data_IF_507830368542
#
_entry.id   IF_507830368542
#
_cell.length_a   1.000
_cell.length_b   1.000
_cell.length_c   1.000
_cell.angle_alpha   90.00
_cell.angle_beta   90.00
_cell.angle_gamma   90.00
#
_symmetry.space_group_name_H-M   'P 1'
#
loop_
_entity.id
_entity.type
_entity.pdbx_description
1 polymer ?
#
# COMPACT_ATOMS: atom_id res chain seq x y z
N UNK A 1 -0.98 -12.35 8.54
CA UNK A 1 -0.33 -10.55 8.33
C UNK A 1 0.04 -10.92 6.71
N UNK A 2 -0.43 -9.68 5.68
CA UNK A 2 0.59 -9.97 4.57
C UNK A 2 1.18 -8.72 4.29
N UNK A 3 2.19 -9.20 3.15
CA UNK A 3 3.82 -8.24 2.68
C UNK A 3 3.27 -7.49 1.60
N UNK A 4 3.40 -6.29 1.83
CA UNK A 4 3.89 -5.30 0.10
C UNK A 4 5.35 -5.10 0.05
N UNK A 5 5.54 -4.90 -0.66
CA UNK A 5 7.04 -5.73 -1.16
C UNK A 5 7.75 -4.21 -2.04
N UNK A 6 8.25 -3.46 -1.80
CA UNK A 6 8.98 -2.13 -2.69
C UNK A 6 10.17 -2.05 -2.84
N UNK A 7 10.63 -2.07 -4.33
CA UNK A 7 11.97 -2.51 -4.72
C UNK A 7 12.60 -1.13 -5.17
N UNK A 8 14.18 -0.86 -4.81
CA UNK A 8 14.63 0.17 -5.16
C UNK A 8 15.65 -0.12 -6.24
N UNK A 9 17.02 0.63 -6.65
CA UNK A 9 17.56 0.75 -7.80
C UNK A 9 18.86 -0.21 -7.38
N UNK A 10 19.12 -0.86 -5.96
CA UNK A 10 19.90 -1.63 -5.55
C UNK A 10 19.31 -3.01 -5.46
N UNK A 11 17.89 -2.71 -5.72
CA UNK A 11 16.93 -4.43 -5.59
C UNK A 11 17.09 -4.57 -4.00
N UNK A 12 17.18 -4.07 -3.40
CA UNK A 12 16.59 -3.99 -1.32
C UNK A 12 15.21 -3.77 -1.49
N UNK A 13 14.60 -4.61 -0.98
CA UNK A 13 12.90 -4.78 -0.48
C UNK A 13 12.96 -4.10 0.81
N UNK A 14 12.09 -2.87 0.76
CA UNK A 14 11.20 -2.34 1.49
C UNK A 14 9.95 -3.18 1.89
N UNK A 15 9.65 -3.95 2.57
CA UNK A 15 8.20 -4.54 3.19
C UNK A 15 7.67 -3.53 3.96
N UNK A 16 6.28 -3.60 3.86
CA UNK A 16 5.58 -3.32 4.87
C UNK A 16 4.35 -4.44 4.87
N UNK A 17 4.43 -4.58 6.58
CA UNK A 17 3.48 -6.26 6.69
C UNK A 17 2.48 -5.50 6.86
N UNK A 18 1.09 -5.83 6.41
CA UNK A 18 0.20 -5.18 6.43
C UNK A 18 -1.17 -6.53 6.87
N UNK A 19 -2.54 -6.07 7.95
CA UNK A 19 -3.41 -6.86 8.07
C UNK A 19 -3.83 -7.53 7.13
N UNK A 20 -5.11 -8.69 6.59
CA UNK A 20 -5.72 -9.04 6.42
C UNK A 20 -6.73 -8.48 5.51
N UNK A 21 -7.07 -7.60 6.56
CA UNK A 21 -8.45 -6.82 5.90
C UNK A 21 -7.61 -5.34 5.25
N UNK A 22 -6.64 -5.21 5.48
CA UNK A 22 -5.83 -3.97 4.70
C UNK A 22 -5.60 -4.42 3.24
N UNK A 23 -5.29 -5.52 3.33
CA UNK A 23 -4.53 -6.17 2.39
C UNK A 23 -6.12 -6.47 1.43
N UNK A 24 -7.51 -7.26 2.03
CA UNK A 24 -8.44 -7.55 0.95
C UNK A 24 -8.91 -6.12 0.37
N UNK A 25 -8.91 -4.75 1.65
CA UNK A 25 -9.49 -3.67 1.08
C UNK A 25 -8.88 -2.98 -0.43
N UNK A 26 -7.33 -3.18 -0.43
CA UNK A 26 -6.37 -2.85 -1.19
C UNK A 26 -6.76 -3.23 -2.70
N UNK A 27 -7.17 -4.94 -2.62
CA UNK A 27 -7.75 -5.11 -3.57
C UNK A 27 -9.16 -4.73 -4.39
N UNK A 28 -10.11 -4.61 -3.63
CA UNK A 28 -11.67 -4.13 -3.80
C UNK A 28 -11.19 -2.58 -4.22
N UNK A 29 -10.12 -2.03 -4.01
CA UNK A 29 -10.19 0.05 -4.14
C UNK A 29 -9.23 -0.37 -5.88
N UNK A 30 -8.77 -1.72 -5.86
CA UNK A 30 -8.28 -2.33 -7.41
C UNK A 30 -6.55 -2.44 -7.28
N UNK A 31 -6.16 -2.01 -6.48
CA UNK A 31 -4.78 -2.06 -6.52
C UNK A 31 -3.97 -3.23 -7.56
N UNK A 32 -4.88 -4.54 -7.35
CA UNK A 32 -4.37 -5.43 -8.03
C UNK A 32 -4.92 -5.32 -9.85
N UNK A 33 -5.20 -4.11 -10.03
CA UNK A 33 -6.41 -4.48 -11.03
C UNK A 33 -5.54 -2.83 -12.16
N UNK A 34 -5.91 -1.55 -11.15
CA UNK A 34 -5.83 -0.35 -11.72
C UNK A 34 -4.09 -0.02 -12.48
N UNK A 35 -3.26 -1.21 -12.29
CA UNK A 35 -2.04 -0.94 -13.10
C UNK A 35 -1.44 -2.33 -13.28
N UNK A 36 -0.54 -2.44 -14.46
CA UNK A 36 -0.53 -3.43 -15.00
C UNK A 36 0.64 -4.36 -14.24
N UNK A 37 0.50 -5.64 -13.65
CA UNK A 37 1.24 -6.34 -13.14
C UNK A 37 2.01 -6.92 -14.04
N UNK A 38 3.72 -7.28 -14.17
CA UNK A 38 4.58 -7.87 -14.77
C UNK A 38 5.38 -8.53 -14.22
N UNK A 39 5.97 -10.18 -14.22
CA UNK A 39 6.97 -10.63 -14.11
C UNK A 39 8.29 -9.50 -14.81
N UNK A 40 8.89 -8.71 -13.58
CA UNK A 40 9.90 -8.55 -13.96
C UNK A 40 11.37 -9.24 -13.77
N UNK A 41 12.39 -9.25 -14.05
CA UNK A 41 13.57 -9.78 -13.34
C UNK A 41 14.40 -8.99 -12.78
N UNK A 42 14.64 -9.12 -11.35
CA UNK A 42 15.04 -8.30 -10.50
C UNK A 42 16.74 -8.63 -10.48
N UNK A 43 17.52 -8.68 -9.98
CA UNK A 43 19.02 -8.73 -9.21
C UNK A 43 18.53 -8.19 -7.98
N UNK A 44 19.00 -9.06 -7.29
CA UNK A 44 18.78 -8.88 -5.48
C UNK A 44 20.11 -9.58 -5.25
N UNK A 45 20.54 -8.81 -4.30
CA UNK A 45 22.43 -9.69 -3.53
C UNK A 45 22.81 -9.64 -4.70
N UNK A 46 23.00 -9.95 -6.23
CA UNK A 46 23.50 -10.93 -7.15
C UNK A 46 22.72 -11.86 -7.36
N UNK A 47 21.51 -12.14 -7.18
CA UNK A 47 20.92 -13.76 -7.59
C UNK A 47 19.54 -12.88 -8.58
N UNK A 48 19.39 -13.62 -9.89
CA UNK A 48 17.95 -13.03 -10.32
C UNK A 48 16.98 -13.68 -9.93
N UNK A 49 15.75 -12.66 -9.72
CA UNK A 49 14.50 -13.04 -9.25
C UNK A 49 13.59 -12.55 -10.13
N UNK A 50 12.63 -13.48 -10.57
CA UNK A 50 11.16 -12.92 -11.26
C UNK A 50 10.22 -12.84 -10.58
N UNK A 51 9.73 -11.48 -10.55
CA UNK A 51 8.43 -10.99 -9.59
C UNK A 51 7.52 -10.57 -10.03
N UNK A 52 6.34 -10.72 -9.93
CA UNK A 52 5.46 -10.21 -10.25
C UNK A 52 5.30 -8.38 -9.91
N UNK A 53 5.47 -7.43 -10.32
CA UNK A 53 5.38 -6.31 -9.93
C UNK A 53 5.28 -5.17 -11.23
N UNK A 54 4.85 -4.50 -10.59
CA UNK A 54 3.87 -2.70 -11.11
C UNK A 54 5.82 -1.55 -11.00
N UNK A 55 6.33 -1.68 -12.21
CA UNK A 55 7.10 -0.31 -12.13
C UNK A 55 5.80 0.93 -11.46
N UNK A 56 6.50 1.79 -10.54
CA UNK A 56 6.50 3.35 -9.91
C UNK A 56 6.58 3.87 -10.84
N UNK A 57 6.22 4.35 -12.66
CA UNK A 57 6.39 5.13 -13.32
C UNK A 57 5.59 6.32 -12.48
N UNK A 58 6.00 7.61 -13.34
CA UNK A 58 4.68 8.72 -13.05
C UNK A 58 3.86 8.35 -12.95
N UNK A 59 2.98 8.03 -13.87
CA UNK A 59 1.23 7.59 -14.15
C UNK A 59 1.06 6.21 -13.22
N UNK A 60 1.81 5.52 -12.67
CA UNK A 60 0.96 4.03 -12.08
C UNK A 60 0.78 4.56 -10.94
N UNK A 61 2.33 5.42 -10.28
CA UNK A 61 2.47 6.05 -9.18
C UNK A 61 1.08 6.70 -8.50
N UNK A 62 0.96 7.74 -9.41
CA UNK A 62 -0.32 8.81 -9.43
C UNK A 62 -1.38 8.04 -9.64
N UNK A 63 -1.66 7.16 -9.83
CA UNK A 63 -2.66 5.83 -9.79
C UNK A 63 -2.72 5.74 -8.31
N UNK A 64 -2.20 4.84 -8.05
CA UNK A 64 -1.67 4.16 -6.76
C UNK A 64 -1.97 4.94 -5.64
N UNK A 65 -1.20 6.28 -5.57
CA UNK A 65 -1.48 7.71 -4.76
C UNK A 65 -2.54 7.52 -4.22
N UNK A 66 -3.92 8.06 -5.81
CA UNK A 66 -5.01 8.11 -5.66
C UNK A 66 -6.05 7.91 -4.95
N UNK A 67 -5.94 6.32 -5.15
CA UNK A 67 -6.72 4.69 -4.87
C UNK A 67 -6.35 4.76 -3.03
N UNK A 68 -4.88 5.16 -2.60
CA UNK A 68 -4.94 5.29 -1.03
C UNK A 68 -5.29 6.49 -0.29
N UNK A 69 -4.97 7.64 -0.98
CA UNK A 69 -5.54 9.19 -0.76
C UNK A 69 -7.26 8.88 -0.87
N UNK A 70 -7.95 8.20 -1.53
CA UNK A 70 -9.54 8.29 -1.70
C UNK A 70 -9.79 7.33 -0.42
N UNK A 71 -9.46 5.97 -0.26
CA UNK A 71 -9.44 5.39 0.95
C UNK A 71 -9.67 5.71 2.14
N UNK A 72 -8.27 6.01 2.46
CA UNK A 72 -7.25 7.27 3.68
C UNK A 72 -8.82 8.42 4.31
N UNK A 73 -9.16 9.23 2.86
CA UNK A 73 -10.22 9.92 3.11
C UNK A 73 -11.58 9.42 3.76
N UNK A 74 -11.86 8.30 2.84
CA UNK A 74 -13.12 7.83 3.41
C UNK A 74 -13.10 7.10 4.69
N UNK A 75 -12.22 6.44 5.35
CA UNK A 75 -11.85 5.92 6.54
C UNK A 75 -11.79 7.17 7.52
N UNK A 76 -11.25 7.95 7.10
CA UNK A 76 -10.90 9.22 8.42
C UNK A 76 -12.45 9.57 8.25
N UNK A 77 -13.41 9.54 7.30
CA UNK A 77 -14.36 10.26 7.40
C UNK A 77 -15.63 9.34 8.01
N UNK A 78 -15.45 8.31 8.02
CA UNK A 78 -16.20 7.56 8.98
C UNK A 78 -15.57 7.56 10.82
N UNK A 79 -14.68 7.74 10.76
CA UNK A 79 -13.76 8.40 12.01
C UNK A 79 -14.65 9.12 12.87
N UNK A 80 -14.29 10.29 12.03
CA UNK A 80 -15.00 12.01 11.70
C UNK A 80 -16.54 11.66 12.66
N UNK A 81 -17.35 10.58 12.00
CA UNK A 81 -18.56 10.68 12.12
C UNK A 81 -18.84 9.80 13.65
N UNK A 82 -18.07 9.09 13.90
CA UNK A 82 -17.98 8.02 14.82
C UNK A 82 -17.73 8.55 15.69
N UNK A 83 -17.10 9.82 16.26
CA UNK A 83 -16.59 10.69 17.28
C UNK A 83 -17.93 11.35 17.78
N UNK A 84 -18.70 11.94 16.94
CA UNK A 84 -20.15 12.49 17.12
C UNK A 84 -21.16 11.75 18.16
N UNK A 85 -20.71 10.16 17.78
CA UNK A 85 -21.43 8.63 18.70
C UNK A 85 -20.85 8.75 20.20
N UNK A 86 -19.71 9.53 20.58
CA UNK A 86 -19.32 9.30 21.72
C UNK A 86 -18.09 7.72 21.89
N UNK A 87 -17.64 7.71 20.75
CA UNK A 87 -16.81 6.02 20.94
C UNK A 87 -15.73 6.37 22.23
N UNK A 88 -15.58 5.13 22.47
CA UNK A 88 -14.37 4.86 23.79
C UNK A 88 -13.31 4.93 22.75
N UNK A 89 -11.89 4.66 23.57
CA UNK A 89 -10.54 5.45 23.11
C UNK A 89 -10.12 4.02 22.17
N UNK A 90 -10.52 2.88 22.59
CA UNK A 90 -10.45 1.20 21.75
C UNK A 90 -10.95 1.67 20.92
N UNK A 91 -12.51 1.80 20.78
CA UNK A 91 -12.77 1.65 19.54
C UNK A 91 -11.85 2.87 18.15
N UNK A 92 -12.09 4.33 19.12
CA UNK A 92 -11.17 5.40 17.66
C UNK A 92 -9.36 4.36 17.96
N UNK A 93 -8.77 3.54 18.52
CA UNK A 93 -7.77 3.46 17.72
C UNK A 93 -7.54 1.83 16.75
N UNK A 94 -8.88 1.49 17.04
CA UNK A 94 -9.13 0.04 16.23
C UNK A 94 -9.26 0.83 14.46
N UNK A 95 -10.14 1.70 14.89
CA UNK A 95 -10.30 2.32 13.50
C UNK A 95 -9.20 3.10 13.05
N UNK A 96 -8.25 3.76 13.84
CA UNK A 96 -6.84 4.15 13.26
C UNK A 96 -5.99 3.05 12.49
N UNK A 97 -5.90 1.94 13.40
CA UNK A 97 -5.50 1.15 12.57
C UNK A 97 -4.93 0.54 11.31
N UNK A 98 -6.33 0.78 10.47
CA UNK A 98 -6.48 0.86 9.13
C UNK A 98 -5.58 1.73 8.59
N UNK A 99 -6.07 3.33 9.18
CA UNK A 99 -5.54 4.57 8.22
C UNK A 99 -3.83 4.98 8.74
N UNK A 100 -3.35 3.96 9.85
CA UNK A 100 -1.73 3.56 9.87
C UNK A 100 -1.32 2.74 8.59
N UNK A 101 -1.80 1.94 8.49
CA UNK A 101 -0.87 0.91 7.78
C UNK A 101 -1.64 1.58 5.97
N UNK A 102 -2.93 2.44 5.66
CA UNK A 102 -2.65 2.97 4.41
C UNK A 102 -1.46 4.45 4.22
N UNK A 103 -1.33 4.99 5.39
CA UNK A 103 -0.59 5.85 5.85
C UNK A 103 1.00 5.31 5.27
N UNK A 104 1.54 4.06 5.58
CA UNK A 104 2.97 3.60 5.47
C UNK A 104 3.17 3.24 4.10
N UNK A 105 2.16 2.55 3.29
CA UNK A 105 2.09 2.01 2.01
C UNK A 105 1.80 3.55 1.41
N UNK A 106 1.29 4.55 1.62
CA UNK A 106 1.19 6.44 1.22
C UNK A 106 2.43 6.31 1.19
N UNK A 107 3.40 6.26 2.01
CA UNK A 107 5.10 6.94 2.29
C UNK A 107 5.76 6.14 1.51
N UNK A 108 5.51 4.68 1.33
CA UNK A 108 6.58 3.61 0.45
C UNK A 108 6.13 4.15 -1.01
N UNK A 109 5.11 4.81 -1.62
CA UNK A 109 4.56 4.89 -2.75
C UNK A 109 4.69 6.42 -2.88
N UNK A 110 5.40 7.24 -2.07
CA UNK A 110 5.84 8.35 -2.55
C UNK A 110 7.55 8.45 -2.56
N UNK A 111 7.88 7.67 -1.91
CA UNK A 111 9.63 7.12 -2.16
C UNK A 111 10.06 7.41 -3.51
N UNK A 112 10.36 8.19 -4.02
CA UNK A 112 11.32 8.53 -5.57
C UNK A 112 12.21 6.93 -5.19
N UNK A 113 12.57 6.62 -4.20
CA UNK A 113 14.15 5.52 -4.96
C UNK A 113 13.13 4.19 -4.86
N UNK A 114 12.04 3.89 -4.84
CA UNK A 114 11.07 2.84 -5.07
C UNK A 114 10.88 2.75 -6.09
N UNK A 115 11.38 1.74 -6.71
CA UNK A 115 10.97 1.71 -8.75
C UNK A 115 9.66 0.75 -8.66
N UNK A 116 9.33 -0.35 -8.20
CA UNK A 116 9.28 -1.44 -8.30
C UNK A 116 8.45 -1.58 -7.07
N UNK A 117 7.24 -1.84 -7.29
CA UNK A 117 6.07 -2.40 -6.39
C UNK A 117 5.47 -4.06 -6.68
N UNK A 118 4.91 -4.56 -5.57
CA UNK A 118 4.46 -5.87 -5.84
C UNK A 118 3.67 -5.96 -4.55
N UNK A 119 2.22 -6.63 -5.24
CA UNK A 119 1.40 -7.29 -4.44
C UNK A 119 0.81 -8.58 -4.73
N UNK A 120 1.44 -9.33 -4.14
CA UNK A 120 1.28 -10.59 -3.84
C UNK A 120 0.54 -11.47 -2.41
#
# INVERSE_FOLDING_TARGET
MLELTFFDTTSTPKIISVSEHCYERLAEIGFSKKVDYKNNDLTIEGESYSINSVELTEENRKTLLALIEGERQEELEKIFRQIDENPTIKEIRENLFYVKELTEIYKALKAEGNIYFSYE
#
